data_IF_452708839685
#
_entry.id   IF_452708839685
#
_cell.length_a   1.000
_cell.length_b   1.000
_cell.length_c   1.000
_cell.angle_alpha   90.00
_cell.angle_beta   90.00
_cell.angle_gamma   90.00
#
_symmetry.space_group_name_H-M   'P 1'
#
loop_
_entity.id
_entity.type
_entity.pdbx_description
1 polymer ?
#
# COMPACT_ATOMS: atom_id res chain seq x y z
N UNK A 1 -18.66 15.80 -2.35
CA UNK A 1 -17.59 14.85 -2.63
C UNK A 1 -16.58 14.58 -1.67
N UNK A 2 -15.77 13.94 -1.36
CA UNK A 2 -14.83 13.93 -0.76
C UNK A 2 -13.28 14.58 -1.09
N UNK A 3 -12.54 15.07 -0.50
CA UNK A 3 -11.47 15.96 -0.87
C UNK A 3 -10.34 15.09 -1.53
N UNK A 4 -9.60 15.49 -2.40
CA UNK A 4 -8.23 15.27 -2.66
C UNK A 4 -7.22 14.68 -1.28
N UNK A 5 -6.00 14.09 -1.83
CA UNK A 5 -5.05 14.78 -0.99
C UNK A 5 -4.54 15.47 -0.92
N UNK A 6 -4.16 16.30 -0.10
CA UNK A 6 -3.56 18.09 -0.50
C UNK A 6 -2.13 18.07 0.14
N UNK A 7 -1.96 17.97 1.70
CA UNK A 7 -1.00 17.83 2.47
C UNK A 7 -0.37 16.68 3.26
N UNK A 8 0.81 16.67 4.04
CA UNK A 8 0.93 15.31 4.99
C UNK A 8 0.07 15.40 6.41
N UNK A 9 -0.97 16.43 6.61
CA UNK A 9 -2.22 15.85 7.93
C UNK A 9 -2.70 14.52 7.16
N UNK A 10 -3.50 15.17 5.75
CA UNK A 10 -4.45 13.95 4.74
C UNK A 10 -3.80 13.01 4.70
N UNK A 11 -2.74 12.70 4.73
CA UNK A 11 -1.76 11.42 4.64
C UNK A 11 -1.49 10.73 6.01
N UNK A 12 -1.33 11.51 7.26
CA UNK A 12 -0.99 11.10 8.24
C UNK A 12 -2.54 9.96 8.75
N UNK A 13 -3.77 10.84 8.58
CA UNK A 13 -5.13 10.73 8.70
C UNK A 13 -5.40 9.39 7.98
N UNK A 14 -4.52 9.07 6.52
CA UNK A 14 -5.22 8.00 5.69
C UNK A 14 -4.26 6.79 6.20
N UNK A 15 -2.72 6.63 6.36
CA UNK A 15 -2.18 6.05 7.25
C UNK A 15 -2.63 5.61 8.44
N UNK A 16 -3.00 6.12 9.29
CA UNK A 16 -3.79 5.56 10.36
C UNK A 16 -4.86 4.73 10.17
N UNK A 17 -5.97 5.36 9.17
CA UNK A 17 -7.18 4.51 8.82
C UNK A 17 -6.68 3.08 7.89
N UNK A 18 -5.10 3.44 7.03
CA UNK A 18 -5.08 1.72 6.41
C UNK A 18 -4.17 0.79 7.71
N UNK A 19 -3.43 1.42 8.48
CA UNK A 19 -2.88 0.85 9.34
C UNK A 19 -3.79 -0.02 10.47
N UNK A 20 -5.03 0.65 10.76
CA UNK A 20 -5.81 0.12 11.79
C UNK A 20 -6.24 -0.81 11.55
N UNK A 21 -6.91 -0.82 9.54
CA UNK A 21 -7.60 -2.07 8.94
C UNK A 21 -6.22 -3.41 8.67
N UNK A 22 -5.39 -2.45 8.47
CA UNK A 22 -3.82 -3.76 8.33
C UNK A 22 -3.45 -4.64 9.27
N UNK A 23 -3.57 -4.07 10.44
CA UNK A 23 -3.72 -4.72 12.01
C UNK A 23 -4.50 -5.45 11.93
N UNK A 24 -5.88 -4.98 12.00
CA UNK A 24 -7.04 -6.16 12.15
C UNK A 24 -7.43 -7.13 10.94
N UNK A 25 -6.66 -7.31 10.12
CA UNK A 25 -6.88 -8.10 8.67
C UNK A 25 -5.69 -9.40 9.08
N UNK A 26 -7.17 -10.54 8.94
CA UNK A 26 -6.48 -11.95 9.64
C UNK A 26 -5.02 -12.24 8.67
N UNK A 27 -5.13 -12.16 7.54
CA UNK A 27 -4.18 -12.18 6.30
C UNK A 27 -2.49 -11.88 6.68
N UNK A 28 -2.88 -10.35 6.59
CA UNK A 28 -1.45 -9.48 6.76
C UNK A 28 -1.22 -8.67 8.13
N UNK A 29 -2.56 -8.70 8.87
CA UNK A 29 -1.97 -8.29 10.58
C UNK A 29 -1.00 -9.02 11.07
N UNK A 30 -1.02 -10.56 11.58
CA UNK A 30 0.60 -11.19 12.07
C UNK A 30 1.55 -10.87 11.47
N UNK A 31 1.81 -10.38 10.24
CA UNK A 31 3.36 -9.42 9.79
C UNK A 31 3.47 -8.22 9.93
N UNK A 32 2.51 -7.50 11.05
CA UNK A 32 2.49 -6.50 11.52
C UNK A 32 3.09 -6.60 13.02
N UNK A 33 2.74 -7.72 13.39
CA UNK A 33 3.08 -7.73 14.93
C UNK A 33 4.48 -7.73 15.63
N UNK A 34 4.09 -6.90 16.49
CA UNK A 34 5.49 -6.09 17.05
C UNK A 34 5.83 -4.75 16.33
N UNK A 35 5.24 -4.10 15.54
CA UNK A 35 5.48 -2.90 14.70
C UNK A 35 4.91 -1.88 15.90
N UNK A 36 5.98 -0.44 16.17
CA UNK A 36 5.37 0.38 16.62
C UNK A 36 5.00 1.08 15.59
N UNK A 37 4.02 1.53 15.32
CA UNK A 37 3.35 2.01 14.93
C UNK A 37 3.37 3.91 15.19
N UNK A 38 3.21 4.30 16.13
CA UNK A 38 3.74 5.51 16.81
C UNK A 38 4.98 5.94 16.27
N UNK A 39 6.15 5.48 16.36
CA UNK A 39 7.65 5.61 16.12
C UNK A 39 7.80 5.57 14.52
N UNK A 40 7.01 4.32 13.78
CA UNK A 40 7.17 4.08 12.63
C UNK A 40 6.58 4.87 11.58
N UNK A 41 5.03 5.96 12.02
CA UNK A 41 4.24 6.54 11.10
C UNK A 41 4.76 8.03 10.39
N UNK A 42 5.94 8.44 11.28
CA UNK A 42 6.07 10.08 10.33
C UNK A 42 7.32 9.19 9.20
N UNK A 43 8.08 8.87 9.44
CA UNK A 43 8.87 7.58 8.52
C UNK A 43 8.19 7.31 6.92
N UNK A 44 6.58 6.65 7.29
CA UNK A 44 6.11 6.19 6.45
C UNK A 44 5.53 7.93 5.60
N UNK A 45 5.08 8.40 6.54
CA UNK A 45 4.19 9.91 6.05
C UNK A 45 5.02 10.49 4.95
N UNK A 46 6.65 10.47 5.53
CA UNK A 46 7.71 11.06 4.97
C UNK A 46 7.89 10.41 3.59
N UNK A 47 7.62 9.41 3.46
CA UNK A 47 7.63 8.48 2.14
C UNK A 47 6.65 8.48 1.18
N UNK A 48 5.81 8.62 1.62
CA UNK A 48 4.49 9.00 1.17
C UNK A 48 4.25 10.64 0.43
N UNK A 49 4.56 11.59 1.30
CA UNK A 49 4.45 13.18 0.92
C UNK A 49 5.61 13.12 -0.07
N UNK A 50 6.82 12.34 -0.63
CA UNK A 50 7.54 12.69 -1.43
C UNK A 50 7.01 11.88 -2.69
N UNK A 51 6.66 10.18 -2.26
CA UNK A 51 5.81 9.95 -3.20
C UNK A 51 4.41 10.09 -4.36
N UNK A 52 3.49 11.16 -3.60
CA UNK A 52 2.20 11.75 -4.11
C UNK A 52 2.42 13.20 -3.96
N UNK A 53 3.29 13.72 -3.57
CA UNK A 53 2.75 15.21 -3.33
C UNK A 53 4.49 16.05 -3.95
N UNK A 54 5.47 15.31 -4.21
CA UNK A 54 6.86 15.50 -5.19
C UNK A 54 7.37 16.26 -3.66
N UNK A 55 7.42 16.62 -2.15
CA UNK A 55 7.85 16.80 -0.80
C UNK A 55 9.52 16.53 -1.32
N UNK A 56 9.84 17.10 -1.99
CA UNK A 56 11.75 17.07 -1.61
C UNK A 56 12.08 15.33 -2.24
N UNK A 57 13.29 14.67 -1.54
CA UNK A 57 13.74 13.92 -1.93
C UNK A 57 13.84 12.25 -0.81
N UNK A 58 13.13 11.53 -1.31
CA UNK A 58 13.26 10.14 -0.32
C UNK A 58 14.61 9.38 -0.50
N UNK A 59 15.26 9.33 0.52
CA UNK A 59 16.48 8.44 0.69
C UNK A 59 16.74 6.70 1.16
N UNK A 60 15.64 6.72 1.78
CA UNK A 60 15.89 5.24 2.11
C UNK A 60 15.26 4.12 1.66
N UNK A 61 15.72 3.07 1.99
CA UNK A 61 15.78 1.60 1.13
C UNK A 61 14.59 0.99 0.96
N UNK A 62 13.77 1.19 0.28
CA UNK A 62 12.52 0.43 1.08
C UNK A 62 12.13 -1.16 1.26
N UNK A 63 12.84 -1.75 0.05
CA UNK A 63 13.08 -3.28 0.38
C UNK A 63 13.86 -3.67 1.57
N UNK A 64 14.97 -3.28 2.50
CA UNK A 64 15.67 -4.02 3.17
C UNK A 64 14.65 -4.29 4.39
N UNK A 65 13.77 -3.33 5.04
CA UNK A 65 13.34 -4.01 6.11
C UNK A 65 12.36 -5.67 5.55
N UNK A 66 11.76 -5.73 4.63
CA UNK A 66 10.71 -6.60 3.94
C UNK A 66 11.54 -7.85 2.99
N UNK A 67 12.65 -7.53 3.22
CA UNK A 67 14.00 -8.90 2.65
C UNK A 67 13.78 -10.21 3.55
N UNK A 68 13.39 -9.97 4.60
CA UNK A 68 13.18 -10.93 5.88
C UNK A 68 12.23 -11.62 6.42
N UNK A 69 11.40 -10.78 5.14
CA UNK A 69 9.69 -11.02 6.04
C UNK A 69 8.95 -12.51 5.07
N UNK A 70 8.54 -13.63 5.08
CA UNK A 70 8.07 -14.21 4.68
C UNK A 70 6.89 -13.91 3.67
N UNK A 71 7.23 -12.93 3.12
CA UNK A 71 5.53 -12.54 2.05
C UNK A 71 5.57 -13.17 0.78
N UNK A 72 4.28 -13.37 0.73
CA UNK A 72 3.49 -14.09 -0.80
C UNK A 72 3.55 -12.70 -1.16
N UNK A 73 2.53 -13.09 -2.70
CA UNK A 73 1.97 -11.83 -3.76
C UNK A 73 0.62 -11.83 -3.08
N UNK A 74 0.18 -13.05 -2.43
CA UNK A 74 -1.12 -12.77 -1.68
C UNK A 74 -1.25 -11.51 -0.80
N UNK A 75 -0.30 -11.13 -0.14
CA UNK A 75 0.06 -10.62 1.39
C UNK A 75 0.09 -9.42 0.48
N UNK A 76 1.20 -8.95 -0.39
CA UNK A 76 1.14 -7.92 -1.09
C UNK A 76 -0.36 -7.50 -1.79
N UNK A 77 -0.87 -8.44 -2.33
CA UNK A 77 -2.30 -8.06 -3.26
C UNK A 77 -3.54 -7.87 -1.92
N UNK A 78 -3.46 -8.10 -0.57
CA UNK A 78 -4.49 -7.61 0.32
C UNK A 78 -3.95 -6.30 1.11
N UNK A 79 -2.89 -6.59 1.12
CA UNK A 79 -2.08 -4.72 1.31
C UNK A 79 -2.42 -3.71 0.75
N UNK A 80 -2.76 -4.20 -1.03
CA UNK A 80 -2.84 -3.34 -1.97
C UNK A 80 -4.66 -2.60 -1.91
N UNK A 81 -5.26 -4.17 -1.68
CA UNK A 81 -6.58 -3.97 -1.28
C UNK A 81 -7.06 -2.99 -0.30
N UNK A 82 -6.50 -3.06 0.47
CA UNK A 82 -6.59 -2.88 2.09
C UNK A 82 -6.45 -1.08 2.04
N UNK A 83 -5.42 -0.39 1.55
CA UNK A 83 -4.65 1.00 1.05
C UNK A 83 -5.52 1.37 -0.21
N UNK A 84 -5.99 0.48 -1.19
CA UNK A 84 -7.24 1.26 -1.85
C UNK A 84 -8.52 1.54 -1.09
N UNK A 85 -8.87 0.84 -0.07
CA UNK A 85 -10.25 1.08 0.51
C UNK A 85 -10.07 1.99 1.48
N UNK A 86 -9.03 2.51 1.83
CA UNK A 86 -8.16 3.58 2.60
C UNK A 86 -8.26 4.47 2.23
N UNK A 87 -7.77 5.06 0.79
CA UNK A 87 -7.86 6.10 0.00
C UNK A 87 -9.57 6.53 -0.01
N UNK A 88 -9.81 5.42 -0.61
CA UNK A 88 -11.56 6.00 -0.95
C UNK A 88 -12.28 6.04 -0.81
N UNK A 89 -12.51 5.62 0.87
CA UNK A 89 -13.29 5.95 2.02
C UNK A 89 -13.05 7.56 2.72
N UNK A 90 -12.39 8.02 2.07
CA UNK A 90 -12.09 9.48 2.74
C UNK A 90 -11.73 10.06 1.43
N UNK A 91 -11.06 10.52 0.53
CA UNK A 91 -10.53 10.89 -0.56
C UNK A 91 -10.70 10.39 -1.78
N UNK A 92 -10.85 11.37 -2.81
CA UNK A 92 -10.99 11.22 -4.63
C UNK A 92 -10.53 12.11 -5.34
N UNK A 93 -9.96 12.21 -6.05
CA UNK A 93 -9.30 13.09 -6.93
C UNK A 93 -7.70 12.70 -7.48
N UNK A 94 -6.89 13.50 -8.62
CA UNK A 94 -6.17 13.22 -9.21
C UNK A 94 -4.64 12.68 -7.84
N UNK A 95 -4.40 12.85 -6.77
CA UNK A 95 -3.88 12.45 -5.71
C UNK A 95 -3.99 11.34 -5.76
N UNK A 96 -5.37 10.95 -4.78
CA UNK A 96 -5.70 9.94 -4.47
C UNK A 96 -5.59 8.56 -5.60
N UNK A 97 -6.52 9.03 -6.71
CA UNK A 97 -5.70 7.89 -7.77
C UNK A 97 -4.45 7.32 -8.23
N UNK A 98 -3.25 8.32 -8.09
CA UNK A 98 -2.02 8.50 -7.67
C UNK A 98 -1.76 7.29 -6.73
N UNK A 99 -2.32 7.58 -5.53
CA UNK A 99 -1.60 7.00 -4.50
C UNK A 99 -2.24 5.72 -4.83
N UNK A 100 -3.06 5.02 -4.79
CA UNK A 100 -3.61 3.63 -5.27
C UNK A 100 -2.78 2.92 -6.23
N UNK A 101 -2.54 4.11 -7.76
CA UNK A 101 -1.71 3.33 -8.65
C UNK A 101 -0.35 3.09 -7.78
N UNK A 102 0.51 4.10 -6.90
CA UNK A 102 1.61 3.94 -6.69
C UNK A 102 1.96 2.60 -5.63
N UNK A 103 0.59 2.47 -5.06
CA UNK A 103 0.58 1.17 -4.35
C UNK A 103 0.74 -0.26 -5.02
N UNK A 104 0.30 -0.33 -5.94
CA UNK A 104 0.33 -1.13 -6.83
C UNK A 104 1.76 -1.52 -7.70
N UNK A 105 2.51 -0.04 -7.89
CA UNK A 105 3.62 -0.29 -8.36
C UNK A 105 4.71 -0.79 -7.73
N UNK A 106 4.44 -0.87 -6.41
CA UNK A 106 5.60 -0.99 -5.26
C UNK A 106 4.99 -2.35 -4.87
N UNK A 107 4.35 -2.54 -4.63
CA UNK A 107 3.60 -4.07 -4.24
C UNK A 107 4.67 -5.07 -5.76
N UNK A 108 3.88 -4.57 -6.87
CA UNK A 108 4.71 -5.82 -8.16
C UNK A 108 6.41 -5.33 -7.82
N UNK A 109 7.05 -4.52 -7.55
CA UNK A 109 8.50 -4.38 -7.36
C UNK A 109 8.84 -5.68 -6.21
N UNK A 110 8.14 -5.49 -5.25
CA UNK A 110 8.51 -6.36 -3.98
C UNK A 110 8.59 -8.00 -4.33
N UNK A 111 6.97 -8.09 -5.39
CA UNK A 111 6.93 -9.56 -5.53
C UNK A 111 8.13 -9.97 -6.27
N UNK A 112 8.22 -8.89 -7.80
CA UNK A 112 9.36 -9.83 -8.12
C UNK A 112 10.67 -9.63 -7.79
N UNK A 113 11.10 -8.73 -6.58
CA UNK A 113 12.24 -8.57 -5.79
C UNK A 113 12.04 -10.17 -4.64
N UNK A 114 11.16 -10.77 -4.16
CA UNK A 114 11.11 -11.71 -2.98
C UNK A 114 11.17 -13.10 -4.32
N UNK A 115 10.30 -13.35 -5.29
CA UNK A 115 10.19 -14.31 -5.50
C UNK A 115 10.95 -14.69 -7.13
N UNK A 116 11.67 -13.37 -7.63
CA UNK A 116 12.09 -13.91 -9.21
C UNK A 116 10.92 -14.15 -10.01
N UNK A 117 9.76 -13.27 -9.70
CA UNK A 117 8.19 -13.79 -10.58
C UNK A 117 7.66 -12.58 -10.92
N UNK A 118 7.44 -11.97 -12.70
CA UNK A 118 6.11 -11.03 -12.48
C UNK A 118 4.81 -11.27 -12.16
N UNK A 119 4.36 -10.75 -11.25
CA UNK A 119 3.05 -11.10 -10.70
C UNK A 119 1.76 -10.52 -12.32
N UNK A 120 2.63 -9.84 -13.68
CA UNK A 120 1.93 -9.69 -14.80
C UNK A 120 1.73 -11.22 -15.33
N UNK A 121 2.42 -11.93 -15.18
CA UNK A 121 2.14 -13.69 -16.16
C UNK A 121 1.54 -14.47 -15.29
N UNK A 122 0.73 -14.09 -14.20
CA UNK A 122 -0.03 -15.05 -13.47
C UNK A 122 0.52 -16.61 -13.12
N UNK A 123 1.42 -16.49 -12.36
CA UNK A 123 1.98 -17.71 -10.95
C UNK A 123 0.78 -17.79 -10.35
N UNK A 124 0.83 -18.86 -10.33
CA UNK A 124 -0.62 -19.83 -9.29
C UNK A 124 -0.55 -19.34 -7.59
N UNK A 125 0.05 -18.23 -7.23
CA UNK A 125 -0.55 -17.34 -6.15
C UNK A 125 -0.78 -15.84 -6.06
N UNK A 126 -1.54 -15.66 -6.55
CA UNK A 126 -2.34 -14.79 -5.66
C UNK A 126 -2.58 -13.18 -5.93
N UNK A 127 -1.77 -12.79 -6.59
CA UNK A 127 -1.92 -11.05 -6.43
C UNK A 127 -3.12 -11.12 -7.28
N UNK A 128 -4.36 -10.07 -6.79
CA UNK A 128 -5.48 -9.85 -7.42
C UNK A 128 -5.25 -8.20 -7.47
N UNK A 129 -4.91 -7.41 -8.35
CA UNK A 129 -4.87 -6.16 -8.74
C UNK A 129 -6.69 -5.46 -8.33
N UNK A 130 -6.49 -4.39 -7.83
CA UNK A 130 -7.86 -3.58 -7.22
C UNK A 130 -8.62 -3.40 -8.76
N UNK A 131 -8.28 -3.85 -9.98
CA UNK A 131 -8.74 -3.79 -11.22
C UNK A 131 -9.38 -4.87 -11.60
N UNK A 132 -8.81 -5.89 -11.02
CA UNK A 132 -9.59 -7.42 -11.10
C UNK A 132 -10.49 -7.19 -10.49
N UNK A 133 -10.87 -6.87 -8.86
CA UNK A 133 -11.67 -6.50 -8.07
C UNK A 133 -13.24 -5.60 -8.63
N UNK A 134 -12.66 -4.61 -9.13
CA UNK A 134 -13.74 -3.67 -9.66
C UNK A 134 -14.20 -4.27 -11.03
N UNK A 135 -13.75 -5.20 -11.71
CA UNK A 135 -14.09 -6.31 -12.52
C UNK A 135 -15.17 -7.00 -12.28
N UNK A 136 -15.44 -7.33 -10.82
CA UNK A 136 -16.03 -8.38 -10.76
C UNK A 136 -17.31 -8.01 -10.11
N UNK A 137 -17.42 -6.64 -9.57
CA UNK A 137 -18.42 -5.80 -9.08
C UNK A 137 -19.41 -5.17 -10.42
N UNK A 138 -19.04 -5.29 -10.94
CA UNK A 138 -19.90 -4.89 -12.90
C UNK A 138 -20.60 -5.96 -13.38
N UNK A 139 -20.45 -6.85 -13.07
CA UNK A 139 -21.36 -8.17 -13.59
C UNK A 139 -22.45 -8.69 -13.09
#
# INVERSE_FOLDING_TARGET
>A
MRPDITDRADLVDLLRRFYAAAFADPLIGPRFAGMDLVAHLPHIADFWAVALLRSGEYRRNLFAPHAALPLTAEHYGRWVQLWAAAVDGRHQGPVAERAKAQAQRIARAMIRRSTGEDPATGGAGGFVPVSALLLRSAS
#
